data_IF_585492557511
#
_entry.id   IF_585492557511
#
_cell.length_a   1.000
_cell.length_b   1.000
_cell.length_c   1.000
_cell.angle_alpha   90.00
_cell.angle_beta   90.00
_cell.angle_gamma   90.00
#
_symmetry.space_group_name_H-M   'P 1'
#
loop_
_entity.id
_entity.type
_entity.pdbx_description
1 polymer ?
#
# COMPACT_ATOMS: atom_id res chain seq x y z
N UNK A 1 -2.70 18.08 -29.44
CA UNK A 1 -2.67 16.54 -29.63
C UNK A 1 -2.67 15.67 -28.33
N UNK A 2 -3.79 14.94 -27.85
CA UNK A 2 -3.86 14.08 -26.52
C UNK A 2 -3.33 12.76 -27.38
N UNK A 3 -2.42 12.63 -26.02
CA UNK A 3 -1.59 11.07 -26.57
C UNK A 3 -2.35 9.81 -25.77
N UNK A 4 -3.16 9.08 -26.57
CA UNK A 4 -4.08 8.03 -25.67
C UNK A 4 -3.01 7.15 -24.37
N UNK A 5 -4.08 7.07 -23.58
CA UNK A 5 -3.36 7.04 -22.33
C UNK A 5 -3.54 5.48 -22.25
N UNK A 6 -2.38 5.10 -22.10
CA UNK A 6 -1.55 3.81 -22.26
C UNK A 6 -1.96 3.21 -21.03
N UNK A 7 -3.50 2.06 -21.20
CA UNK A 7 -3.55 1.17 -20.17
C UNK A 7 -2.29 0.82 -18.96
N UNK A 8 -2.16 1.05 -18.09
CA UNK A 8 -1.60 0.96 -17.07
C UNK A 8 -1.47 -0.64 -16.66
N UNK A 9 -0.29 -1.60 -16.91
CA UNK A 9 -0.62 -2.95 -17.08
C UNK A 9 -0.84 -3.03 -15.88
N UNK A 10 -1.99 -4.15 -15.50
CA UNK A 10 -2.53 -4.86 -14.41
C UNK A 10 -1.09 -4.91 -14.05
N UNK A 11 -0.25 -5.00 -12.75
CA UNK A 11 0.53 -5.56 -12.24
C UNK A 11 0.25 -7.13 -11.64
N UNK A 12 0.85 -8.07 -12.67
CA UNK A 12 0.60 -9.12 -12.21
C UNK A 12 0.76 -10.02 -10.89
N UNK A 13 -0.19 -10.68 -10.10
CA UNK A 13 -0.16 -10.77 -8.70
C UNK A 13 1.22 -10.89 -8.25
N UNK A 14 1.50 -10.15 -6.96
CA UNK A 14 2.72 -9.93 -6.56
C UNK A 14 3.14 -10.94 -5.31
N UNK A 15 3.48 -12.00 -5.47
CA UNK A 15 3.68 -13.36 -4.59
C UNK A 15 4.96 -13.07 -4.05
N UNK A 16 4.82 -13.33 -2.35
CA UNK A 16 5.83 -13.21 -1.53
C UNK A 16 6.69 -14.33 -1.73
N UNK A 17 8.16 -13.87 -2.26
CA UNK A 17 9.23 -15.61 -2.14
C UNK A 17 9.48 -15.50 -0.94
N UNK A 18 9.56 -16.81 -0.79
CA UNK A 18 10.50 -17.60 0.24
C UNK A 18 11.38 -16.77 0.74
N UNK A 19 12.67 -16.31 -0.06
CA UNK A 19 13.55 -15.39 0.19
C UNK A 19 13.29 -14.05 0.86
N UNK A 20 12.44 -13.30 0.03
CA UNK A 20 11.54 -12.13 0.83
C UNK A 20 10.90 -12.39 2.32
N UNK A 21 10.23 -13.31 2.43
CA UNK A 21 9.70 -13.89 3.94
C UNK A 21 10.85 -13.95 4.95
N UNK A 22 12.17 -14.48 4.59
CA UNK A 22 12.67 -15.08 5.20
C UNK A 22 13.79 -13.78 5.74
N UNK A 23 13.77 -12.61 5.02
CA UNK A 23 14.34 -11.14 5.56
C UNK A 23 12.81 -10.24 6.32
N UNK A 24 11.98 -10.95 6.85
CA UNK A 24 10.91 -10.21 7.00
C UNK A 24 10.83 -10.29 8.65
N UNK A 25 11.52 -9.89 9.48
CA UNK A 25 11.52 -10.16 10.56
C UNK A 25 10.18 -9.47 11.61
N UNK A 26 9.74 -8.78 11.22
CA UNK A 26 8.38 -8.54 12.28
C UNK A 26 7.35 -8.59 11.29
N UNK A 27 7.25 -9.30 10.26
CA UNK A 27 5.73 -9.59 9.59
C UNK A 27 5.20 -11.13 9.88
N UNK A 28 4.12 -10.91 10.27
CA UNK A 28 3.74 -12.42 10.45
C UNK A 28 2.82 -12.85 9.39
N UNK A 29 3.15 -13.06 8.02
CA UNK A 29 2.76 -13.91 6.98
C UNK A 29 2.80 -15.02 7.18
N UNK A 30 1.47 -16.08 6.80
CA UNK A 30 1.61 -16.83 7.15
C UNK A 30 2.61 -18.09 5.85
N UNK A 31 2.83 -18.89 5.81
CA UNK A 31 3.54 -19.97 4.96
C UNK A 31 2.47 -20.10 3.64
N UNK A 32 2.85 -19.71 2.66
CA UNK A 32 1.97 -20.05 1.54
C UNK A 32 2.11 -18.36 0.68
N UNK A 33 1.69 -18.80 -1.00
CA UNK A 33 1.39 -17.80 -1.78
C UNK A 33 0.45 -16.51 -1.09
N UNK A 34 0.46 -15.09 -0.77
CA UNK A 34 0.10 -14.58 -0.69
C UNK A 34 -0.09 -13.51 -1.77
N UNK A 35 -1.16 -12.94 -1.75
CA UNK A 35 -1.91 -11.90 -2.71
C UNK A 35 -1.85 -10.98 -1.96
N UNK A 36 -1.21 -10.45 -2.99
CA UNK A 36 -1.09 -8.73 -2.34
C UNK A 36 -1.35 -7.80 -3.22
N UNK A 37 -2.69 -7.98 -4.30
CA UNK A 37 -3.29 -7.54 -5.74
C UNK A 37 -4.47 -6.33 -4.11
N UNK A 38 -4.84 -6.98 -3.27
CA UNK A 38 -5.95 -6.03 -2.40
C UNK A 38 -5.07 -4.88 -1.72
N UNK A 39 -3.95 -4.99 -1.31
CA UNK A 39 -2.70 -4.13 -0.64
C UNK A 39 -2.19 -2.88 -1.51
N UNK A 40 -1.91 -2.07 -1.44
CA UNK A 40 -1.23 -0.59 -1.63
C UNK A 40 0.42 -0.77 -2.30
N UNK A 41 0.72 -0.50 -3.00
CA UNK A 41 2.16 -1.02 -3.89
C UNK A 41 2.80 0.01 -3.04
N UNK A 42 2.65 0.84 -2.30
CA UNK A 42 3.81 1.20 -0.91
C UNK A 42 2.57 2.53 -0.56
N UNK A 43 3.59 2.55 0.50
CA UNK A 43 2.64 3.29 1.40
C UNK A 43 3.75 4.26 2.32
N UNK A 44 3.20 5.58 2.28
CA UNK A 44 3.82 7.06 3.32
C UNK A 44 3.85 7.01 4.43
N UNK A 45 4.63 6.85 5.47
CA UNK A 45 4.44 6.88 6.42
C UNK A 45 5.39 7.63 7.36
N UNK A 46 5.02 8.39 8.21
CA UNK A 46 5.52 9.50 8.87
C UNK A 46 4.97 10.27 9.92
N UNK A 47 5.84 11.12 10.69
CA UNK A 47 5.07 11.98 11.51
C UNK A 47 4.89 13.05 11.35
N UNK A 48 4.05 13.84 11.98
CA UNK A 48 3.69 15.30 11.16
C UNK A 48 4.83 15.93 10.91
N UNK A 49 4.24 17.27 9.69
CA UNK A 49 5.39 18.30 9.32
C UNK A 49 7.25 17.15 8.31
N UNK A 50 6.76 16.56 8.12
CA UNK A 50 8.29 15.74 8.02
C UNK A 50 7.93 15.67 5.84
N UNK A 51 7.09 16.75 5.23
CA UNK A 51 7.21 16.90 3.65
C UNK A 51 5.84 15.58 3.00
N UNK A 52 5.15 15.24 3.67
CA UNK A 52 4.26 14.59 2.65
C UNK A 52 3.81 15.48 2.86
N UNK A 53 3.32 16.40 2.12
CA UNK A 53 1.80 17.51 1.72
C UNK A 53 2.88 17.28 0.47
N UNK A 54 4.48 17.67 0.50
CA UNK A 54 5.03 18.18 -0.76
C UNK A 54 4.89 17.04 -1.56
N UNK A 55 5.27 15.59 -1.03
CA UNK A 55 5.63 14.29 -1.69
C UNK A 55 4.08 14.30 -2.16
N UNK A 56 2.60 14.42 -1.67
CA UNK A 56 1.65 14.31 -2.34
C UNK A 56 1.08 15.02 -3.58
N UNK A 57 1.43 16.37 -3.21
CA UNK A 57 1.99 17.56 -4.71
C UNK A 57 2.86 17.08 -5.87
N UNK A 58 3.40 16.25 -5.40
CA UNK A 58 4.75 15.86 -6.49
C UNK A 58 4.02 14.67 -7.56
N UNK A 59 2.98 14.02 -6.52
CA UNK A 59 3.13 12.61 -7.37
C UNK A 59 1.08 12.42 -7.68
N UNK A 60 0.90 13.49 -6.96
CA UNK A 60 -0.89 13.37 -6.95
C UNK A 60 -1.30 13.69 -8.56
N UNK A 61 -0.57 13.70 -9.51
CA UNK A 61 -0.92 14.02 -10.73
C UNK A 61 -0.43 12.61 -11.98
N UNK A 62 0.36 11.84 -11.26
CA UNK A 62 1.12 10.90 -11.55
C UNK A 62 0.20 9.93 -12.47
N UNK A 63 0.38 9.48 -13.87
CA UNK A 63 -0.43 8.86 -14.45
C UNK A 63 -0.52 7.29 -14.00
N UNK A 64 0.47 6.46 -13.58
CA UNK A 64 0.96 5.44 -12.64
C UNK A 64 0.13 5.19 -11.47
N UNK A 65 -0.14 6.18 -10.66
CA UNK A 65 -0.65 6.16 -9.31
C UNK A 65 -1.78 6.44 -9.19
N UNK A 66 -2.75 5.67 -8.56
CA UNK A 66 -3.77 5.79 -8.28
C UNK A 66 -3.90 6.19 -6.59
N UNK A 67 -4.76 7.15 -6.29
CA UNK A 67 -5.05 7.82 -5.23
C UNK A 67 -6.24 7.77 -4.36
N UNK A 68 -6.05 7.09 -3.35
CA UNK A 68 -7.67 7.23 -2.27
C UNK A 68 -8.54 8.49 -2.49
N UNK A 69 -9.43 8.62 -2.26
CA UNK A 69 -10.35 9.76 -2.20
C UNK A 69 -9.91 10.57 -0.87
N UNK A 70 -9.00 10.12 0.10
CA UNK A 70 -8.59 11.00 0.98
C UNK A 70 -7.50 10.62 1.08
N UNK A 71 -6.53 12.28 1.14
CA UNK A 71 -5.11 11.85 0.92
C UNK A 71 -4.49 11.23 2.46
N UNK A 72 -5.02 11.41 3.33
CA UNK A 72 -4.22 11.09 4.76
C UNK A 72 -5.18 9.89 5.66
N UNK A 73 -5.18 8.40 5.35
CA UNK A 73 -5.85 7.14 5.64
C UNK A 73 -5.20 6.89 6.99
N UNK A 74 -6.17 7.52 7.87
CA UNK A 74 -5.36 6.98 9.32
C UNK A 74 -6.25 5.66 10.28
N UNK A 75 -5.88 4.59 8.80
CA UNK A 75 -6.45 3.23 8.97
C UNK A 75 -6.09 3.00 10.45
N UNK A 76 -5.00 2.43 10.65
CA UNK A 76 -3.79 1.83 11.91
C UNK A 76 -4.10 2.86 13.27
N UNK A 77 -4.59 4.29 12.97
CA UNK A 77 -4.09 5.26 13.84
C UNK A 77 -5.33 5.03 14.61
N UNK A 78 -6.62 4.73 13.67
CA UNK A 78 -8.09 5.04 14.46
C UNK A 78 -8.15 3.44 15.35
N UNK A 79 -7.83 2.50 14.65
CA UNK A 79 -7.18 0.48 15.36
C UNK A 79 -7.10 0.96 16.65
N UNK A 80 -7.75 1.26 17.80
CA UNK A 80 -7.31 1.61 19.46
C UNK A 80 -6.56 0.28 19.77
N UNK A 81 -7.08 -1.04 19.43
CA UNK A 81 -7.08 -2.44 20.18
C UNK A 81 -6.35 -3.28 18.70
N UNK A 82 -5.89 -4.48 19.18
CA UNK A 82 -5.51 -5.10 18.50
C UNK A 82 -6.44 -6.54 18.49
N UNK A 83 -7.67 -6.58 19.18
CA UNK A 83 -8.76 -7.41 19.31
C UNK A 83 -9.76 -6.62 17.97
N UNK A 84 -9.90 -5.62 17.32
CA UNK A 84 -10.41 -5.21 15.88
C UNK A 84 -10.54 -6.14 15.13
N UNK A 85 -11.47 -6.99 14.44
CA UNK A 85 -11.94 -7.66 13.15
C UNK A 85 -11.26 -6.97 11.92
N UNK A 86 -11.27 -5.47 11.94
CA UNK A 86 -10.06 -5.04 11.24
C UNK A 86 -8.15 -4.70 11.14
N UNK A 87 -7.63 -5.55 12.27
CA UNK A 87 -6.70 -5.75 12.54
C UNK A 87 -6.34 -7.06 11.67
N UNK A 88 -7.16 -8.38 11.60
CA UNK A 88 -7.21 -9.43 10.78
C UNK A 88 -7.07 -9.08 9.54
N UNK A 89 -6.42 -9.73 8.63
CA UNK A 89 -6.26 -9.99 7.34
C UNK A 89 -7.05 -11.24 6.92
N UNK A 90 -7.93 -10.80 6.20
CA UNK A 90 -9.10 -11.99 5.62
C UNK A 90 -8.03 -13.02 5.22
N UNK A 91 -8.48 -14.15 5.99
CA UNK A 91 -7.72 -15.55 5.87
C UNK A 91 -7.93 -15.65 4.21
#
# INVERSE_FOLDING_TARGET
MSQPSTPVAFVSKRILSESARNRLRYVRARAGEVDLEKFPDFLVIGPQRTGTTWIHENLRDHPDIGWPRAKEIYFFSRLKSAGNPKFRSAD
#
